data_IF_036321673727
#
_entry.id   IF_036321673727
#
_cell.length_a   1.000
_cell.length_b   1.000
_cell.length_c   1.000
_cell.angle_alpha   90.00
_cell.angle_beta   90.00
_cell.angle_gamma   90.00
#
_symmetry.space_group_name_H-M   'P 1'
#
loop_
_entity.id
_entity.type
_entity.pdbx_description
1 polymer ?
#
# COMPACT_ATOMS: atom_id res chain seq x y z
N UNK A 1 0.01 8.93 8.85
CA UNK A 1 0.51 9.51 10.16
C UNK A 1 -0.36 8.26 11.07
N UNK A 2 0.76 7.91 11.95
CA UNK A 2 0.58 7.00 13.26
C UNK A 2 0.60 7.56 14.77
N UNK A 3 -0.26 7.87 15.18
CA UNK A 3 -0.53 8.38 16.51
C UNK A 3 -0.03 7.53 17.65
N UNK A 4 0.81 7.45 18.38
CA UNK A 4 0.81 6.46 20.02
C UNK A 4 -0.05 7.06 20.85
N UNK A 5 0.04 6.21 22.23
CA UNK A 5 -1.41 6.34 22.78
C UNK A 5 -0.81 7.46 24.07
N UNK A 6 0.40 7.71 23.73
CA UNK A 6 1.27 9.16 24.73
C UNK A 6 0.81 10.65 23.65
N UNK A 7 0.59 10.51 22.73
CA UNK A 7 0.32 11.58 22.12
C UNK A 7 1.00 11.80 21.00
N UNK A 8 2.22 11.51 20.95
CA UNK A 8 3.61 11.40 19.71
C UNK A 8 3.00 11.13 18.40
N UNK A 9 3.27 11.77 17.60
CA UNK A 9 2.87 11.30 16.32
C UNK A 9 3.96 11.15 15.05
N UNK A 10 4.17 9.94 14.29
CA UNK A 10 5.39 9.89 13.45
C UNK A 10 4.40 9.46 12.19
N UNK A 11 5.99 9.88 10.84
CA UNK A 11 5.12 8.92 9.59
C UNK A 11 4.79 7.31 9.42
N UNK A 12 4.40 6.64 8.93
CA UNK A 12 4.26 5.90 8.65
C UNK A 12 5.77 4.98 8.02
N UNK A 13 6.43 4.09 8.11
CA UNK A 13 7.30 3.54 7.74
C UNK A 13 7.13 3.19 6.30
N UNK A 14 8.11 3.00 4.99
CA UNK A 14 7.50 2.27 4.05
C UNK A 14 6.89 0.79 4.21
N UNK A 15 7.11 0.07 4.95
CA UNK A 15 6.28 -1.16 5.19
C UNK A 15 5.04 -1.10 5.74
N UNK A 16 4.60 -0.02 6.87
CA UNK A 16 3.55 0.69 7.20
C UNK A 16 2.43 0.71 6.20
N UNK A 17 3.20 1.43 5.48
CA UNK A 17 2.50 1.53 4.36
C UNK A 17 1.86 0.54 2.95
N UNK A 18 2.70 0.08 2.74
CA UNK A 18 2.62 -0.80 2.40
C UNK A 18 1.61 -2.20 2.63
N UNK A 19 1.93 -2.49 4.03
CA UNK A 19 0.33 -2.72 4.25
C UNK A 19 -1.04 -2.51 4.08
N UNK A 20 -0.59 -1.29 4.52
CA UNK A 20 -1.98 -0.40 3.66
C UNK A 20 -2.60 -0.70 2.77
N UNK A 21 -1.82 -0.64 1.74
CA UNK A 21 -2.17 -0.99 0.94
C UNK A 21 -2.46 -2.85 -0.11
N UNK A 22 -2.50 -3.49 1.46
CA UNK A 22 -2.58 -4.56 0.78
C UNK A 22 -1.16 -5.18 -0.08
N UNK A 23 -0.31 -4.87 0.20
CA UNK A 23 0.72 -5.66 -0.33
C UNK A 23 1.33 -6.60 0.66
N UNK A 24 1.80 -7.99 0.36
CA UNK A 24 2.08 -8.92 1.63
C UNK A 24 3.93 -8.21 1.77
N UNK A 25 3.70 -9.07 3.23
CA UNK A 25 5.14 -8.59 3.70
C UNK A 25 6.77 -9.18 2.48
N UNK A 26 6.45 -9.69 1.92
CA UNK A 26 7.63 -10.74 1.43
C UNK A 26 7.86 -9.76 0.17
N UNK A 27 7.15 -8.52 -0.13
CA UNK A 27 7.54 -7.73 -1.44
C UNK A 27 8.30 -6.41 -0.41
N UNK A 28 9.63 -6.55 -1.51
CA UNK A 28 10.07 -5.14 -1.18
C UNK A 28 9.99 -3.98 -2.11
N UNK A 29 10.21 -2.96 -1.38
CA UNK A 29 10.13 -1.81 -2.04
C UNK A 29 11.65 -1.09 -1.70
N UNK A 30 11.99 -1.13 -2.88
CA UNK A 30 13.71 -0.64 -3.12
C UNK A 30 13.74 0.85 -3.21
N UNK A 31 14.55 1.64 -2.91
CA UNK A 31 14.64 3.24 -3.14
C UNK A 31 14.80 3.96 -1.67
N UNK A 32 14.86 5.09 -2.19
CA UNK A 32 14.52 6.22 -1.12
C UNK A 32 13.01 6.09 -0.31
N UNK A 33 13.08 6.30 1.12
CA UNK A 33 12.30 6.26 1.70
C UNK A 33 10.82 7.51 0.91
N UNK A 34 11.28 8.84 0.68
CA UNK A 34 10.72 9.70 -0.58
C UNK A 34 9.62 8.88 -1.42
N UNK A 35 10.96 8.22 -2.18
CA UNK A 35 10.04 7.61 -3.44
C UNK A 35 9.09 7.03 -3.52
N UNK A 36 9.57 5.71 -2.63
CA UNK A 36 8.90 4.62 -1.90
C UNK A 36 7.43 5.17 -0.98
N UNK A 37 7.53 5.82 -0.36
CA UNK A 37 6.07 6.47 -0.24
C UNK A 37 5.31 7.28 -1.29
N UNK A 38 6.06 7.90 -2.39
CA UNK A 38 5.04 7.96 -3.42
C UNK A 38 4.42 7.21 -4.24
N UNK A 39 5.36 6.32 -4.50
CA UNK A 39 5.01 5.28 -5.22
C UNK A 39 3.76 4.27 -4.32
N UNK A 40 3.36 4.23 -3.23
CA UNK A 40 2.99 3.41 -2.16
C UNK A 40 1.26 4.43 -2.32
N UNK A 41 1.73 5.78 -2.17
CA UNK A 41 0.52 6.94 -1.98
C UNK A 41 -0.38 7.02 -3.65
N UNK A 42 0.68 6.50 -4.41
CA UNK A 42 -0.44 6.66 -6.32
C UNK A 42 -0.20 4.98 -6.48
N UNK A 43 -0.07 4.00 -5.73
CA UNK A 43 -0.88 2.75 -5.75
C UNK A 43 -2.45 2.57 -5.53
N UNK A 44 -3.04 1.37 -6.35
CA UNK A 44 -4.04 1.07 -6.62
C UNK A 44 -3.93 -0.15 -5.51
N UNK A 45 -4.76 -0.17 -4.26
CA UNK A 45 -5.04 -1.03 -2.85
C UNK A 45 -5.19 -2.21 -3.30
N UNK A 46 -4.56 -3.27 -3.31
CA UNK A 46 -4.27 -4.92 -3.82
C UNK A 46 -6.07 -5.39 -3.96
N UNK A 47 -6.67 -5.48 -2.73
CA UNK A 47 -7.87 -5.64 -2.55
C UNK A 47 -8.82 -5.27 -3.98
N UNK A 48 -8.84 -3.95 -4.12
CA UNK A 48 -9.53 -3.23 -5.00
C UNK A 48 -8.80 -3.54 -6.75
N UNK A 49 -7.82 -4.08 -6.57
CA UNK A 49 -7.33 -4.08 -8.05
C UNK A 49 -7.68 -5.59 -8.26
N UNK A 50 -7.71 -6.27 -7.41
CA UNK A 50 -8.20 -8.00 -7.27
C UNK A 50 -9.88 -8.25 -7.44
N UNK A 51 -10.70 -7.01 -7.12
CA UNK A 51 -12.07 -7.05 -7.54
C UNK A 51 -12.53 -6.71 -8.94
N UNK A 52 -11.18 -5.52 -9.63
CA UNK A 52 -11.80 -4.98 -10.57
C UNK A 52 -10.77 -5.50 -11.78
N UNK A 53 -10.22 -6.19 -11.50
CA UNK A 53 -9.37 -7.56 -12.44
C UNK A 53 -10.75 -8.99 -12.19
N UNK A 54 -10.97 -9.76 -11.59
CA UNK A 54 -11.71 -10.46 -11.42
C UNK A 54 -12.90 -9.98 -12.24
N UNK A 55 -13.35 -8.52 -12.12
CA UNK A 55 -14.69 -8.19 -12.83
C UNK A 55 -14.53 -7.85 -14.41
N UNK A 56 -13.51 -7.28 -14.97
CA UNK A 56 -12.99 -7.71 -16.12
C UNK A 56 -12.85 -8.63 -16.65
N UNK A 57 -11.66 -9.83 -15.95
CA UNK A 57 -12.02 -10.80 -16.29
C UNK A 57 -13.29 -11.87 -16.91
N UNK A 58 -14.32 -11.55 -15.88
CA UNK A 58 -15.13 -11.96 -16.15
C UNK A 58 -16.13 -11.58 -17.47
N UNK A 59 -16.06 -10.11 -17.98
CA UNK A 59 -16.42 -9.54 -19.32
C UNK A 59 -15.75 -9.97 -20.17
N UNK A 60 -14.56 -10.56 -20.15
CA UNK A 60 -13.82 -10.87 -21.77
C UNK A 60 -14.18 -12.27 -21.75
N UNK A 61 -15.41 -13.00 -21.30
CA UNK A 61 -15.49 -14.14 -21.70
C UNK A 61 -16.80 -14.01 -22.36
#
# INVERSE_FOLDING_TARGET
MVVDLNGTSRHFTVREAARLQGLPDTLEIPGSWSQAMRQLGNAVPVQLAAVAGRWIASALK
#
